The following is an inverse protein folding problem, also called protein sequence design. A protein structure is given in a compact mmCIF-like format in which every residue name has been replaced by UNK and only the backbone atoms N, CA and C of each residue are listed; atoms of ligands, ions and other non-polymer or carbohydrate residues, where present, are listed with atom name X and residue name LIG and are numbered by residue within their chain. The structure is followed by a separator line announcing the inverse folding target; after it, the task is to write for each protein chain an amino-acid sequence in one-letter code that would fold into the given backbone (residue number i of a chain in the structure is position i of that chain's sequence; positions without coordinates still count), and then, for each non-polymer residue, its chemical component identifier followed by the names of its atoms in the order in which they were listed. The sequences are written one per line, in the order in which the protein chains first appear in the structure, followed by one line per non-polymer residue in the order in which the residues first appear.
data_IF_113160857048
#
_entry.id   IF_113160857048
#
_cell.length_a   1.000
_cell.length_b   1.000
_cell.length_c   1.000
_cell.angle_alpha   90.00
_cell.angle_beta   90.00
_cell.angle_gamma   90.00
#
_symmetry.space_group_name_H-M   'P 1'
#
loop_
_entity.id
_entity.type
_entity.pdbx_description
1 polymer ?
#
# COMPACT_ATOMS: atom_id res chain seq x y z
N UNK A 1 3.21 -22.50 15.76
CA UNK A 1 2.40 -22.56 14.92
C UNK A 1 2.09 -21.15 13.95
N UNK A 2 2.76 -20.41 13.25
CA UNK A 2 2.91 -18.91 12.67
C UNK A 2 1.66 -19.23 11.87
N UNK A 3 0.70 -19.10 11.80
CA UNK A 3 -0.97 -19.08 10.86
C UNK A 3 -0.39 -18.06 9.89
N UNK A 4 -0.45 -18.71 8.22
CA UNK A 4 -0.27 -17.79 6.92
C UNK A 4 -1.28 -16.48 7.12
N UNK A 5 -0.42 -15.22 7.53
CA UNK A 5 -1.38 -14.18 7.39
C UNK A 5 -2.28 -14.14 6.03
N UNK A 6 -3.62 -13.54 6.09
CA UNK A 6 -4.28 -13.74 5.17
C UNK A 6 -4.14 -12.10 3.93
N UNK A 7 -3.62 -12.99 2.69
CA UNK A 7 -3.84 -11.55 1.84
C UNK A 7 -4.42 -11.96 0.35
N UNK A 8 -4.78 -10.92 -0.12
CA UNK A 8 -5.68 -11.28 -1.61
C UNK A 8 -4.22 -11.96 -2.74
N UNK A 9 -4.55 -12.52 -3.66
CA UNK A 9 -4.11 -13.17 -5.12
C UNK A 9 -4.29 -11.78 -5.68
N UNK A 10 -3.69 -11.81 -6.89
CA UNK A 10 -3.51 -11.14 -7.87
C UNK A 10 -4.74 -11.02 -8.66
N UNK A 11 -5.44 -12.39 -8.60
CA UNK A 11 -7.06 -12.18 -9.05
C UNK A 11 -7.88 -11.07 -8.37
N UNK A 12 -7.84 -11.19 -7.09
CA UNK A 12 -8.64 -10.72 -6.39
C UNK A 12 -7.95 -8.91 -6.07
N UNK A 13 -6.69 -8.97 -6.40
CA UNK A 13 -6.65 -7.48 -6.67
C UNK A 13 -7.05 -6.73 -7.57
N UNK A 14 -6.36 -7.53 -8.66
CA UNK A 14 -7.48 -6.77 -10.30
C UNK A 14 -9.01 -7.18 -10.14
N UNK A 15 -9.38 -7.55 -9.66
CA UNK A 15 -10.97 -7.85 -9.26
C UNK A 15 -11.58 -6.68 -8.42
N UNK A 16 -10.85 -6.34 -7.49
CA UNK A 16 -11.30 -5.00 -6.58
C UNK A 16 -11.03 -3.61 -7.48
N UNK A 17 -9.61 -3.74 -7.76
CA UNK A 17 -9.91 -2.82 -9.12
C UNK A 17 -10.62 -2.36 -10.05
N UNK A 18 -10.85 -3.28 -10.84
CA UNK A 18 -12.06 -3.35 -11.77
C UNK A 18 -13.47 -2.97 -11.49
N UNK A 19 -13.65 -3.77 -10.25
CA UNK A 19 -15.02 -3.34 -9.56
C UNK A 19 -15.06 -1.79 -9.18
N UNK A 20 -13.92 -1.18 -8.76
CA UNK A 20 -13.62 0.46 -8.63
C UNK A 20 -13.64 1.27 -9.65
N UNK A 21 -13.30 0.61 -10.74
CA UNK A 21 -13.43 1.59 -12.14
C UNK A 21 -14.74 1.58 -12.60
N UNK A 22 -15.65 0.88 -11.94
CA UNK A 22 -17.19 0.14 -12.70
C UNK A 22 -17.88 1.33 -11.43
N UNK A 23 -17.45 1.49 -10.32
CA UNK A 23 -18.48 2.41 -9.23
C UNK A 23 -18.26 3.51 -9.46
N UNK A 24 -19.80 3.89 -9.17
CA UNK A 24 -19.67 5.90 -9.70
C UNK A 24 -19.40 6.38 -8.18
N UNK A 25 -18.70 7.74 -8.32
CA UNK A 25 -18.42 8.26 -6.75
C UNK A 25 -19.15 8.45 -6.05
N UNK A 26 -19.15 7.93 -4.62
CA UNK A 26 -19.91 7.96 -3.64
C UNK A 26 -18.95 7.85 -1.84
N UNK A 27 -19.82 7.28 -1.51
CA UNK A 27 -19.15 6.84 -0.14
C UNK A 27 -18.41 5.71 -0.02
N UNK A 28 -19.22 4.32 -0.58
CA UNK A 28 -18.35 3.45 -0.84
C UNK A 28 -17.21 3.44 -1.80
N UNK A 29 -17.46 4.00 -2.86
CA UNK A 29 -15.85 4.11 -3.37
C UNK A 29 -14.54 4.86 -2.99
N UNK A 30 -15.10 5.78 -2.03
CA UNK A 30 -14.42 6.42 -1.49
C UNK A 30 -12.99 5.48 -0.26
N UNK A 31 -14.44 4.52 0.22
CA UNK A 31 -13.99 3.39 1.24
C UNK A 31 -12.77 2.15 0.54
N UNK A 32 -13.42 1.89 -1.07
CA UNK A 32 -12.45 1.24 -1.69
C UNK A 32 -11.23 1.73 -2.51
N UNK A 33 -11.73 2.98 -2.70
CA UNK A 33 -9.95 3.48 -2.71
C UNK A 33 -9.08 3.90 -1.77
N UNK A 34 -9.62 3.94 -0.38
CA UNK A 34 -8.92 4.12 0.96
C UNK A 34 -8.16 2.59 0.65
N UNK A 35 -8.91 1.41 0.79
CA UNK A 35 -8.30 -0.01 0.84
C UNK A 35 -7.47 0.06 0.31
N UNK A 36 -7.79 0.31 -1.17
CA UNK A 36 -6.77 0.23 -2.83
C UNK A 36 -5.21 0.57 -2.70
N UNK A 37 -5.79 2.04 -2.15
CA UNK A 37 -4.58 2.77 -2.09
C UNK A 37 -3.46 2.05 -0.74
N UNK A 38 -4.04 1.82 -0.01
CA UNK A 38 -2.97 0.31 1.70
C UNK A 38 -2.61 -0.53 1.06
N UNK A 39 -3.10 -0.74 -0.18
CA UNK A 39 -3.28 -2.30 -1.10
C UNK A 39 -2.16 -1.64 -1.81
N UNK A 40 -1.33 -0.97 -2.51
CA UNK A 40 -0.58 -0.35 -3.30
C UNK A 40 0.34 0.56 -3.24
N UNK A 41 0.43 0.92 -1.26
CA UNK A 41 1.55 1.60 -0.70
C UNK A 41 1.92 0.91 0.95
N UNK A 42 0.99 -0.28 0.80
CA UNK A 42 1.81 -0.88 2.17
C UNK A 42 1.49 -0.02 3.36
N UNK A 43 0.65 1.18 3.40
CA UNK A 43 0.80 2.12 4.56
C UNK A 43 -0.11 1.45 5.77
N UNK A 44 0.36 1.58 6.76
CA UNK A 44 -0.87 1.56 7.91
C UNK A 44 -2.00 2.24 7.90
N UNK A 45 -2.79 2.00 8.56
CA UNK A 45 -4.32 2.72 8.44
C UNK A 45 -4.27 3.83 8.69
N UNK A 46 -3.50 4.24 9.93
CA UNK A 46 -3.11 5.64 10.41
C UNK A 46 -1.69 6.64 9.59
N UNK A 47 -1.16 6.08 8.86
CA UNK A 47 -0.17 6.64 7.86
C UNK A 47 -0.99 6.96 6.97
N UNK A 48 -1.14 6.08 6.03
CA UNK A 48 -2.65 6.25 5.44
C UNK A 48 -3.50 7.76 5.39
N UNK A 49 -4.49 7.38 6.68
CA UNK A 49 -5.21 8.32 6.68
C UNK A 49 -4.23 10.17 7.13
N UNK A 50 -2.98 9.72 7.76
CA UNK A 50 -2.41 10.82 7.69
C UNK A 50 -1.62 11.33 6.42
N UNK A 51 -1.42 10.64 5.27
CA UNK A 51 -0.62 10.92 4.33
C UNK A 51 -1.00 12.10 3.95
N UNK A 52 -0.12 13.04 3.51
CA UNK A 52 0.04 14.72 2.52
C UNK A 52 0.93 14.32 1.12
N UNK A 53 0.54 14.68 0.41
CA UNK A 53 0.92 14.72 -0.84
C UNK A 53 2.35 15.37 -1.27
N UNK A 54 1.90 16.40 -0.49
CA UNK A 54 3.26 17.79 -0.41
C UNK A 54 4.45 17.23 0.41
N UNK A 55 4.01 16.60 1.71
CA UNK A 55 4.93 16.20 2.32
C UNK A 55 5.78 14.78 2.12
N UNK A 56 4.86 13.87 1.61
CA UNK A 56 5.13 12.46 1.74
C UNK A 56 5.92 11.75 0.10
N UNK A 57 5.17 12.53 -0.80
CA UNK A 57 6.07 12.27 -2.16
C UNK A 57 7.39 12.83 -3.22
N UNK A 58 8.02 12.31 -3.31
CA UNK A 58 9.40 12.54 -3.56
C UNK A 58 9.34 11.89 -5.07
N UNK A 59 10.43 12.70 -6.04
CA UNK A 59 10.72 12.20 -7.13
C UNK A 59 12.40 11.65 -7.10
N UNK A 60 12.51 10.34 -7.77
CA UNK A 60 13.54 9.66 -7.86
C UNK A 60 14.11 8.96 -9.31
N UNK A 61 14.69 10.04 -9.87
CA UNK A 61 14.51 9.30 -10.89
C UNK A 61 13.34 9.50 -12.15
N UNK A 62 12.87 10.63 -11.73
CA UNK A 62 11.36 10.79 -12.57
C UNK A 62 10.66 10.12 -12.23
N UNK A 63 10.35 8.75 -11.34
CA UNK A 63 9.63 7.80 -10.77
C UNK A 63 9.10 8.30 -9.46
N UNK A 64 7.62 8.74 -9.13
CA UNK A 64 7.50 8.98 -7.17
C UNK A 64 7.47 7.82 -6.81
N UNK A 65 7.52 8.27 -5.45
CA UNK A 65 8.18 7.45 -4.12
C UNK A 65 7.49 8.51 -3.04
N UNK A 66 6.85 7.20 -2.05
CA UNK A 66 6.42 7.74 -0.95
C UNK A 66 7.60 7.89 0.08
N UNK A 67 8.25 9.03 1.01
CA UNK A 67 8.91 8.89 1.93
C UNK A 67 8.33 9.67 3.48
N UNK A 68 8.16 8.76 4.02
CA UNK A 68 7.66 8.76 5.77
C UNK A 68 8.10 8.28 6.88
N UNK A 69 7.45 8.68 7.53
CA UNK A 69 7.49 7.73 9.28
C UNK A 69 6.52 7.21 9.89
N UNK A 70 6.44 6.06 10.15
CA UNK A 70 5.51 5.24 11.00
C UNK A 70 4.78 6.18 12.12
N UNK A 71 3.63 6.71 12.29
CA UNK A 71 2.90 7.29 13.29
C UNK A 71 3.36 6.53 14.27
N UNK A 72 3.16 5.07 14.37
CA UNK A 72 3.34 4.23 15.47
C UNK A 72 4.64 3.78 16.15
N UNK A 73 5.53 4.03 14.96
CA UNK A 73 7.02 3.38 15.87
C UNK A 73 8.02 4.37 15.29
N UNK A 74 7.72 5.81 14.95
CA UNK A 74 9.04 6.49 14.09
C UNK A 74 9.61 6.07 12.96
N UNK A 75 9.39 5.03 12.54
CA UNK A 75 10.66 4.57 11.72
C UNK A 75 10.58 5.16 10.33
N UNK A 76 11.42 5.29 9.21
CA UNK A 76 11.45 5.37 8.28
C UNK A 76 10.69 4.38 7.53
N UNK A 77 10.23 4.58 5.94
CA UNK A 77 10.02 4.26 4.64
C UNK A 77 9.65 4.95 4.17
N UNK A 78 9.94 4.28 2.71
CA UNK A 78 9.93 4.48 1.58
C UNK A 78 9.96 3.49 0.73
N UNK A 79 8.54 3.93 0.07
CA UNK A 79 7.33 2.82 -1.32
C UNK A 79 7.39 3.53 -2.49
N UNK A 80 7.45 3.00 -3.31
CA UNK A 80 7.51 3.50 -5.04
C UNK A 80 5.68 3.47 -5.16
N UNK A 81 5.25 4.53 -5.56
CA UNK A 81 3.76 4.90 -5.58
C UNK A 81 3.90 4.44 -6.77
N UNK A 82 3.09 3.41 -6.62
CA UNK A 82 3.09 2.39 -8.05
C UNK A 82 1.51 3.38 -9.08
N UNK A 83 1.08 2.84 -10.11
CA UNK A 83 0.56 3.54 -10.99
C UNK A 83 -1.14 3.88 -10.24
N UNK A 84 -1.40 2.96 -9.91
CA UNK A 84 -3.17 2.43 -9.71
C UNK A 84 -3.06 3.51 -8.34
N UNK A 85 -2.19 3.48 -7.43
CA UNK A 85 -1.84 4.12 -6.39
C UNK A 85 -2.40 5.56 -6.62
N UNK A 86 -0.98 6.32 -7.74
CA UNK A 86 -1.58 7.43 -8.27
C UNK A 86 -2.99 7.97 -9.26
N UNK A 87 -3.12 6.85 -9.65
CA UNK A 87 -5.26 6.94 -10.35
C UNK A 87 -5.67 6.77 -9.07
N UNK A 88 -5.98 6.50 -7.92
CA UNK A 88 -6.63 6.95 -6.64
C UNK A 88 -6.17 7.84 -6.28
N UNK A 89 -5.08 8.83 -6.12
CA UNK A 89 -4.87 10.34 -5.58
C UNK A 89 -5.08 11.35 -6.75
N UNK A 90 -5.51 11.03 -8.07
CA UNK A 90 -6.39 11.96 -9.19
C UNK A 90 -6.93 12.09 -8.21
N UNK A 91 -8.00 10.70 -9.06
CA UNK A 91 -9.75 11.03 -8.39
C UNK A 91 -9.96 11.20 -6.51
N UNK A 92 -9.10 11.30 -6.06
CA UNK A 92 -9.32 11.22 -4.50
C UNK A 92 -8.35 13.23 -4.18
N UNK A 93 -8.59 13.46 -5.13
CA UNK A 93 -7.86 15.14 -4.45
C UNK A 93 -6.51 14.82 -3.83
N UNK A 94 -5.47 14.25 -4.22
CA UNK A 94 -4.24 13.53 -3.46
C UNK A 94 -4.41 13.46 -1.48
N UNK A 95 -5.73 12.70 -1.49
CA UNK A 95 -5.88 13.00 0.04
C UNK A 95 -7.20 11.70 0.13
N UNK A 96 -6.76 10.25 0.44
CA UNK A 96 -7.67 9.38 0.62
C UNK A 96 -8.29 9.24 1.52
N UNK A 97 -9.22 9.53 1.79
CA UNK A 97 -10.15 9.30 3.45
C UNK A 97 -10.74 8.53 3.62
N UNK A 98 -11.38 8.21 4.75
CA UNK A 98 -12.36 7.39 5.33
C UNK A 98 -13.22 8.07 6.48
N UNK A 99 -14.61 8.23 5.94
CA UNK A 99 -15.19 9.12 6.74
C UNK A 99 -15.55 8.74 7.98
N UNK A 100 -16.02 7.58 8.10
CA UNK A 100 -16.23 6.61 9.19
C UNK A 100 -15.64 5.50 9.19
N UNK A 101 -14.80 4.95 10.15
CA UNK A 101 -14.39 3.57 10.48
C UNK A 101 -15.19 2.43 10.79
N UNK A 102 -15.73 2.74 11.53
CA UNK A 102 -17.46 1.59 11.41
C UNK A 102 -17.88 1.03 10.02
N UNK A 103 -18.00 2.27 9.13
CA UNK A 103 -18.88 2.31 7.96
C UNK A 103 -18.41 1.45 6.87
N UNK A 104 -16.54 1.96 7.74
CA UNK A 104 -15.79 1.27 6.61
C UNK A 104 -15.51 -0.41 6.86
N UNK A 105 -15.20 -0.61 7.68
CA UNK A 105 -15.05 -1.69 7.92
C UNK A 105 -16.41 -2.79 7.93
N UNK A 106 -17.69 -2.40 7.83
CA UNK A 106 -18.65 -2.97 7.57
C UNK A 106 -18.71 -3.36 6.20
N UNK A 107 -18.61 -2.09 5.61
CA UNK A 107 -18.20 -2.09 3.88
C UNK A 107 -17.32 -3.54 3.27
N UNK A 108 -15.95 -3.38 4.02
CA UNK A 108 -14.80 -4.38 3.43
C UNK A 108 -15.44 -5.69 4.15
N UNK A 109 -15.96 -6.16 4.47
CA UNK A 109 -17.03 -7.32 5.27
C UNK A 109 -17.54 -7.81 3.70
N UNK A 110 -18.64 -6.83 3.30
CA UNK A 110 -19.62 -7.24 2.02
C UNK A 110 -18.38 -7.11 0.61
N UNK A 111 -17.68 -6.56 1.00
CA UNK A 111 -16.72 -6.70 -0.72
C UNK A 111 -15.92 -7.72 -0.64
N UNK A 112 -15.45 -7.97 0.60
CA UNK A 112 -14.38 -9.25 0.90
C UNK A 112 -15.52 -10.93 0.23
N UNK A 113 -16.48 -10.79 0.90
CA UNK A 113 -17.62 -11.41 0.83
C UNK A 113 -18.17 -11.59 -1.14
N UNK A 114 -18.36 -10.55 -1.50
CA UNK A 114 -18.24 -10.43 -3.00
C UNK A 114 -17.40 -10.91 -3.54
N UNK A 115 -16.33 -11.10 -3.32
CA UNK A 115 -14.93 -11.31 -4.79
C UNK A 115 -14.66 -12.52 -3.71
N UNK A 116 -15.31 -13.22 -3.29
CA UNK A 116 -14.90 -15.03 -2.67
C UNK A 116 -13.66 -14.98 -1.87
N UNK A 117 -13.75 -13.97 -1.42
CA UNK A 117 -12.58 -14.20 -0.10
C UNK A 117 -12.92 -15.02 1.14
N UNK A 118 -11.97 -15.64 1.55
CA UNK A 118 -12.51 -16.99 2.93
C UNK A 118 -12.16 -16.22 4.00
N UNK A 119 -11.88 -14.65 4.25
CA UNK A 119 -11.50 -14.42 5.17
C UNK A 119 -12.24 -12.44 5.31
N UNK A 120 -12.30 -12.00 6.24
CA UNK A 120 -12.53 -10.23 6.49
C UNK A 120 -11.25 -9.46 6.06
N UNK A 121 -11.78 -8.67 4.88
CA UNK A 121 -10.61 -7.46 4.71
C UNK A 121 -10.95 -6.62 5.65
N UNK A 122 -9.45 -6.28 5.70
CA UNK A 122 -9.51 -5.42 6.83
C UNK A 122 -8.14 -4.31 6.47
N UNK A 123 -7.45 -3.38 6.86
CA UNK A 123 -6.30 -2.45 6.70
C UNK A 123 -4.84 -3.54 6.90
N UNK A 124 -5.12 -4.25 7.68
CA UNK A 124 -3.93 -5.44 7.55
C UNK A 124 -3.62 -6.09 6.56
N UNK A 125 -5.27 -6.77 5.87
CA UNK A 125 -5.04 -7.51 5.14
C UNK A 125 -4.69 -6.66 3.81
N UNK A 126 -4.74 -5.20 3.67
CA UNK A 126 -4.48 -4.84 2.35
C UNK A 126 -2.56 -4.40 2.28
N UNK A 127 -2.13 -4.26 3.52
CA UNK A 127 -0.62 -3.85 4.11
C UNK A 127 0.14 -5.38 4.12
N UNK A 128 -0.58 -7.11 4.18
CA UNK A 128 -0.24 -8.23 3.73
C UNK A 128 -0.20 -8.55 2.32
N UNK A 129 -1.21 -7.65 1.64
CA UNK A 129 -1.11 -8.31 0.16
C UNK A 129 0.19 -7.33 -0.60
N UNK A 130 0.13 -6.06 -0.04
CA UNK A 130 1.38 -5.21 -0.70
C UNK A 130 2.61 -5.71 -0.28
N UNK A 131 2.75 -6.47 0.67
CA UNK A 131 4.00 -7.01 0.62
C UNK A 131 3.99 -8.91 0.33
N UNK A 132 2.80 -9.34 0.06
CA UNK A 132 3.35 -10.67 -0.04
C UNK A 132 2.69 -10.80 -2.33
N UNK A 133 1.69 -10.30 -2.49
CA UNK A 133 1.22 -10.38 -3.50
C UNK A 133 1.78 -8.82 -4.64
N UNK A 134 1.84 -7.46 -4.04
CA UNK A 134 2.52 -6.20 -5.23
C UNK A 134 4.06 -6.49 -4.87
N UNK A 135 4.80 -6.64 -3.93
CA UNK A 135 6.25 -6.69 -4.25
C UNK A 135 6.70 -7.88 -4.14
N UNK A 136 6.22 -8.56 -3.10
CA UNK A 136 7.59 -10.06 -3.27
C UNK A 136 6.80 -10.98 -4.55
N UNK A 137 5.64 -10.62 -5.15
CA UNK A 137 5.50 -11.34 -6.07
C UNK A 137 5.45 -10.76 -7.21
N UNK A 138 5.83 -9.74 -7.33
CA UNK A 138 7.22 -9.12 -8.58
C UNK A 138 8.13 -9.26 -8.57
N UNK A 139 8.81 -10.06 -7.40
CA UNK A 139 9.96 -10.44 -7.41
C UNK A 139 11.07 -9.79 -6.53
N UNK A 140 10.78 -8.75 -5.94
CA UNK A 140 11.48 -7.71 -5.05
C UNK A 140 12.07 -8.43 -3.81
N UNK A 141 13.22 -8.23 -3.73
CA UNK A 141 13.69 -9.25 -2.63
C UNK A 141 13.16 -8.81 -0.88
N UNK A 142 12.75 -10.18 -0.33
CA UNK A 142 12.20 -9.65 0.89
C UNK A 142 13.48 -8.42 2.15
N UNK A 143 14.49 -8.48 2.00
CA UNK A 143 15.47 -7.60 2.87
C UNK A 143 15.11 -5.56 2.09
N UNK A 144 14.70 -5.92 0.75
CA UNK A 144 13.92 -4.38 0.11
C UNK A 144 12.63 -4.42 0.71
N UNK A 145 11.51 -5.18 1.06
CA UNK A 145 10.60 -5.11 1.09
C UNK A 145 10.59 -5.02 2.62
N UNK A 146 11.80 -5.31 3.74
CA UNK A 146 11.31 -5.08 5.20
C UNK A 146 11.89 -3.38 5.38
N UNK A 147 12.60 -3.41 4.17
CA UNK A 147 12.45 -1.04 4.44
C UNK A 147 11.97 -0.69 4.17
N UNK A 148 10.90 -0.89 3.15
CA UNK A 148 9.93 -0.58 2.33
C UNK A 148 8.80 -0.37 3.24
N UNK A 149 8.54 -1.39 4.57
CA UNK A 149 7.70 -1.60 5.41
C UNK A 149 8.00 -0.48 6.70
N UNK A 150 9.62 -0.37 6.53
CA UNK A 150 9.62 0.58 8.06
C UNK A 150 10.16 -0.36 9.25
N UNK A 151 10.06 -1.73 9.23
CA UNK A 151 10.09 -2.59 9.87
C UNK A 151 12.20 -2.54 10.54
N UNK A 152 12.09 -2.27 11.99
CA UNK A 152 12.92 -1.87 13.02
C UNK A 152 13.72 -2.80 13.24
N UNK A 153 13.53 -4.18 12.65
CA UNK A 153 14.27 -5.12 13.17
C UNK A 153 15.69 -5.40 12.31
N UNK A 154 15.97 -4.67 11.46
CA UNK A 154 17.04 -4.43 10.69
C UNK A 154 18.64 -3.87 11.88
N UNK A 155 19.00 -4.43 13.16
CA UNK A 155 19.54 -4.33 13.71
C UNK A 155 20.74 -3.81 12.84
N UNK A 156 21.18 -2.47 12.41
CA UNK A 156 22.02 -2.19 11.47
C UNK A 156 22.85 -0.97 11.79
N UNK A 157 23.94 -0.74 12.56
CA UNK A 157 24.65 0.40 12.59
C UNK A 157 24.57 1.54 11.76
N UNK A 158 25.04 2.36 12.69
CA UNK A 158 24.67 4.08 12.31
C UNK A 158 25.41 4.36 10.85
N UNK A 159 25.53 3.44 9.75
CA UNK A 159 26.13 3.55 8.87
C UNK A 159 25.06 3.66 7.72
N UNK A 160 23.85 3.18 7.72
CA UNK A 160 22.87 3.21 6.72
C UNK A 160 21.97 3.83 6.68
N UNK A 161 22.17 5.17 7.77
CA UNK A 161 20.49 6.26 8.01
C UNK A 161 20.90 7.13 6.75
N UNK A 162 21.52 6.61 5.80
CA UNK A 162 21.21 7.58 4.46
C UNK A 162 20.80 6.76 2.91
N UNK A 163 20.87 4.95 3.70
CA UNK A 163 20.86 4.13 2.61
C UNK A 163 19.55 3.46 2.17
N UNK A 164 18.42 4.08 3.07
CA UNK A 164 16.91 3.72 2.79
C UNK A 164 16.82 3.77 1.12
N UNK A 165 16.63 5.12 0.65
CA UNK A 165 16.01 5.20 -0.74
C UNK A 165 17.11 4.60 -1.62
N UNK A 166 18.39 4.57 -1.48
CA UNK A 166 18.86 4.54 -2.85
C UNK A 166 19.07 3.01 -3.03
N UNK A 167 18.61 2.33 -1.87
CA UNK A 167 18.72 0.50 -1.20
C UNK A 167 17.64 -0.01 -2.31
N UNK A 168 16.14 0.96 -1.91
CA UNK A 168 15.25 0.44 -2.60
C UNK A 168 15.09 0.93 -4.27
N UNK A 169 15.64 2.25 -4.86
CA UNK A 169 15.83 2.33 -5.78
C UNK A 169 16.58 1.62 -6.70
N UNK A 170 17.64 1.43 -6.07
CA UNK A 170 18.14 0.08 -6.61
C UNK A 170 17.87 -1.52 -6.97
N UNK A 171 17.16 -1.57 -6.14
CA UNK A 171 16.17 -3.45 -6.39
C UNK A 171 14.59 -2.95 -6.63
N UNK A 172 14.31 -1.64 -7.43
CA UNK A 172 12.71 -1.72 -7.78
C UNK A 172 13.31 -1.81 -9.09
N UNK A 173 12.49 -2.74 -10.26
CA UNK A 173 12.64 -2.31 -11.20
C UNK A 173 11.91 -1.56 -12.19
N UNK A 174 12.10 -1.34 -13.15
CA UNK A 174 10.85 -0.41 -14.29
C UNK A 174 10.06 -1.22 -14.43
N UNK A 175 10.00 -2.54 -14.70
CA UNK A 175 8.36 -3.39 -14.56
C UNK A 175 7.85 -3.57 -13.49
N UNK A 176 8.38 -3.49 -12.30
CA UNK A 176 7.60 -3.21 -11.39
C UNK A 176 6.78 -1.59 -11.03
N UNK A 177 7.92 -0.88 -11.35
CA UNK A 177 6.91 0.79 -11.32
C UNK A 177 5.70 1.13 -12.24
N UNK A 178 6.10 -0.01 -13.91
CA UNK A 178 4.87 0.28 -14.54
C UNK A 178 3.58 -0.94 -14.72
N UNK A 179 3.91 -1.67 -13.86
CA UNK A 179 2.73 -2.43 -13.41
C UNK A 179 2.02 -2.16 -12.30
N UNK A 180 0.49 -2.65 -12.44
CA UNK A 180 -0.55 -2.57 -11.93
C UNK A 180 -1.14 -0.68 -11.78
N UNK A 181 -1.33 -1.06 -13.16
CA UNK A 181 -2.40 0.06 -13.69
C UNK A 181 -3.65 -0.10 -13.52
#
# INVERSE_FOLDING_TARGET
KGGRRPHLTKEQVCQLQALRDKMPDSKESMYLDFFLFQTFTGMAFSDALGFDFEKHVITINGNPYIDGQRIKTGSEYVVPLLPYAQKILARTGNKPTVPSIQKYNYFLKGIGAAIGCLFPLTSHVARHTFACTIILGEGVPKEVLQVMMGHSSIKTTEIYAKLPIDFITRNVSQHLLDTWT
#
